data_IF_167313133275
#
_entry.id   IF_167313133275
#
_cell.length_a   1.000
_cell.length_b   1.000
_cell.length_c   1.000
_cell.angle_alpha   90.00
_cell.angle_beta   90.00
_cell.angle_gamma   90.00
#
_symmetry.space_group_name_H-M   'P 1'
#
loop_
_entity.id
_entity.type
_entity.pdbx_description
1 polymer ?
#
# COMPACT_ATOMS: atom_id res chain seq x y z
N UNK A 1 -22.89 28.74 18.42
CA UNK A 1 -22.70 28.21 17.01
C UNK A 1 -22.59 26.90 16.89
N UNK A 2 -23.00 26.46 16.02
CA UNK A 2 -23.14 24.81 15.30
C UNK A 2 -21.83 24.33 14.75
N UNK A 3 -21.04 23.54 16.13
CA UNK A 3 -20.06 23.14 15.66
C UNK A 3 -19.66 21.96 15.06
N UNK A 4 -21.02 20.87 14.75
CA UNK A 4 -21.01 19.82 14.02
C UNK A 4 -20.93 20.39 12.19
N UNK A 5 -20.05 19.42 11.52
CA UNK A 5 -20.08 19.73 10.38
C UNK A 5 -21.21 18.86 9.86
N UNK A 6 -21.95 20.04 8.90
CA UNK A 6 -22.75 19.57 8.26
C UNK A 6 -22.83 19.05 6.42
N UNK A 7 -21.29 18.45 6.26
CA UNK A 7 -21.05 17.37 4.98
C UNK A 7 -19.50 17.71 5.18
N UNK A 8 -19.11 17.26 3.78
CA UNK A 8 -17.74 16.93 3.32
C UNK A 8 -16.92 18.77 3.42
N UNK A 9 -15.84 18.73 3.33
CA UNK A 9 -15.17 19.83 3.42
C UNK A 9 -15.38 20.61 1.62
N UNK A 10 -14.84 21.90 1.92
CA UNK A 10 -15.09 22.14 -0.14
C UNK A 10 -14.13 21.87 -0.61
N UNK A 11 -12.78 21.65 -0.19
CA UNK A 11 -11.46 20.96 -0.74
C UNK A 11 -11.62 19.76 -0.29
N UNK A 12 -12.73 18.75 -0.14
CA UNK A 12 -11.92 17.44 0.06
C UNK A 12 -11.90 16.63 -0.95
N UNK A 13 -10.97 16.09 -1.60
CA UNK A 13 -10.04 15.39 -2.52
C UNK A 13 -11.21 14.35 -2.92
N UNK A 14 -12.06 14.29 -3.96
CA UNK A 14 -12.41 12.81 -4.36
C UNK A 14 -11.69 12.31 -5.72
N UNK A 15 -11.16 11.07 -5.39
CA UNK A 15 -10.25 10.27 -6.51
C UNK A 15 -9.98 8.96 -6.28
N UNK A 16 -9.21 8.49 -7.60
CA UNK A 16 -8.87 7.01 -7.71
C UNK A 16 -7.21 7.04 -7.55
N UNK A 17 -7.18 5.41 -7.29
CA UNK A 17 -6.12 5.00 -6.82
C UNK A 17 -5.68 3.94 -7.38
N UNK A 18 -4.18 3.75 -7.49
CA UNK A 18 -3.69 2.47 -8.36
C UNK A 18 -2.02 2.34 -8.31
N UNK A 19 -1.76 1.29 -8.56
CA UNK A 19 0.17 1.64 -8.52
C UNK A 19 0.25 1.15 -9.78
N UNK A 20 1.59 1.49 -9.94
CA UNK A 20 2.55 1.06 -11.17
C UNK A 20 2.72 -0.19 -11.65
N UNK A 21 2.91 -1.16 -10.64
CA UNK A 21 3.56 -2.38 -10.81
C UNK A 21 2.44 -2.97 -11.27
N UNK A 22 1.07 -2.49 -10.91
CA UNK A 22 0.09 -3.17 -11.49
C UNK A 22 -0.79 -2.75 -12.95
N UNK A 23 -0.41 -1.38 -13.51
CA UNK A 23 -1.25 -0.93 -14.69
C UNK A 23 -0.19 -0.87 -15.65
N UNK A 24 0.92 -0.08 -15.31
CA UNK A 24 2.07 0.74 -16.04
C UNK A 24 2.51 -0.71 -17.08
N UNK A 25 2.86 -1.73 -17.03
CA UNK A 25 3.54 -2.72 -18.16
C UNK A 25 4.81 -2.16 -18.10
N UNK A 26 5.10 -2.30 -19.33
CA UNK A 26 6.52 -1.98 -19.99
C UNK A 26 7.69 -2.05 -19.09
N UNK A 27 7.74 -3.43 -18.87
CA UNK A 27 8.41 -3.73 -17.44
C UNK A 27 10.38 -3.76 -18.06
N UNK A 28 10.67 -3.86 -19.33
CA UNK A 28 11.40 -3.92 -19.95
C UNK A 28 12.37 -3.01 -21.06
N UNK A 29 11.40 -1.61 -20.98
CA UNK A 29 11.47 -0.72 -22.08
C UNK A 29 12.15 0.31 -21.05
N UNK A 30 12.61 1.38 -21.73
CA UNK A 30 13.73 2.59 -21.67
C UNK A 30 14.96 2.47 -20.50
N UNK A 31 15.29 1.31 -20.16
CA UNK A 31 15.99 0.92 -19.47
C UNK A 31 15.29 0.74 -17.67
N UNK A 32 14.35 0.46 -18.10
CA UNK A 32 13.49 -0.19 -16.52
C UNK A 32 14.46 -1.49 -15.85
N UNK A 33 14.80 -1.48 -14.64
CA UNK A 33 15.26 -3.00 -14.02
C UNK A 33 13.88 -3.65 -13.73
N UNK A 34 14.21 -5.20 -13.51
CA UNK A 34 13.08 -5.56 -12.94
C UNK A 34 12.60 -5.70 -11.24
N UNK A 35 11.85 -5.70 -10.93
CA UNK A 35 11.38 -5.34 -9.36
C UNK A 35 10.72 -6.65 -8.80
N UNK A 36 10.37 -6.90 -7.69
CA UNK A 36 9.79 -7.80 -6.94
C UNK A 36 8.34 -8.20 -7.86
N UNK A 37 8.07 -7.28 -8.12
CA UNK A 37 6.42 -6.94 -8.85
C UNK A 37 6.62 -7.78 -10.06
N UNK A 38 7.50 -8.09 -11.12
CA UNK A 38 7.99 -8.47 -12.35
C UNK A 38 8.28 -10.04 -11.92
N UNK A 39 8.13 -10.53 -10.73
CA UNK A 39 8.04 -12.11 -10.67
C UNK A 39 7.26 -12.84 -9.91
N UNK A 40 6.06 -12.07 -9.88
CA UNK A 40 4.63 -11.98 -9.03
C UNK A 40 4.15 -13.50 -10.37
N UNK A 41 3.95 -14.55 -10.19
CA UNK A 41 3.52 -15.22 -11.40
C UNK A 41 2.23 -15.52 -10.52
N UNK A 42 1.06 -16.10 -11.92
CA UNK A 42 -0.34 -15.92 -11.76
C UNK A 42 -0.57 -17.52 -11.68
N UNK A 43 -1.12 -17.94 -10.84
CA UNK A 43 -1.73 -19.13 -10.49
C UNK A 43 -3.38 -19.22 -10.70
N UNK A 44 -3.75 -19.85 -11.41
CA UNK A 44 -5.31 -20.36 -11.87
C UNK A 44 -5.82 -20.74 -10.78
N UNK A 45 -5.32 -21.60 -10.10
CA UNK A 45 -5.70 -23.04 -9.40
C UNK A 45 -5.75 -22.70 -7.65
N UNK A 46 -5.42 -20.87 -7.33
CA UNK A 46 -5.22 -20.40 -6.35
C UNK A 46 -7.12 -20.38 -5.76
N UNK A 47 -7.60 -20.45 -4.65
CA UNK A 47 -8.43 -20.08 -3.73
C UNK A 47 -8.56 -19.04 -3.39
N UNK A 48 -9.27 -17.75 -3.76
CA UNK A 48 -9.10 -16.50 -3.37
C UNK A 48 -9.49 -15.71 -2.58
N UNK A 49 -10.34 -17.10 -1.71
CA UNK A 49 -10.67 -16.87 0.05
C UNK A 49 -9.53 -17.25 1.02
N UNK A 50 -8.60 -17.95 0.54
CA UNK A 50 -7.53 -18.34 1.02
C UNK A 50 -6.54 -17.58 1.37
N UNK A 51 -5.89 -17.24 2.10
CA UNK A 51 -4.31 -16.16 2.40
C UNK A 51 -3.55 -17.05 1.89
N UNK A 52 -2.86 -16.63 1.14
CA UNK A 52 -1.38 -16.74 0.25
C UNK A 52 -0.45 -16.09 0.70
N UNK A 53 0.48 -16.98 1.66
CA UNK A 53 1.64 -16.22 2.34
C UNK A 53 3.06 -16.66 0.83
N UNK A 54 3.12 -15.84 0.03
CA UNK A 54 4.56 -15.95 -0.79
C UNK A 54 5.77 -15.62 -0.25
N UNK A 55 6.64 -16.68 0.31
CA UNK A 55 8.11 -16.73 0.90
C UNK A 55 8.42 -17.29 -0.78
N UNK A 56 9.83 -16.56 -0.96
CA UNK A 56 10.51 -17.07 -2.29
C UNK A 56 11.90 -17.25 -1.85
N UNK A 57 12.32 -17.85 -2.75
CA UNK A 57 14.00 -18.17 -1.88
C UNK A 57 14.97 -17.64 -3.65
N UNK A 58 16.47 -17.73 -3.16
CA UNK A 58 16.94 -17.18 -4.36
C UNK A 58 16.93 -17.86 -5.83
N UNK A 59 16.44 -19.32 -5.37
CA UNK A 59 16.52 -19.92 -6.59
C UNK A 59 15.26 -19.98 -7.34
N UNK A 60 14.07 -19.48 -7.23
CA UNK A 60 13.03 -19.30 -7.76
C UNK A 60 13.23 -17.68 -8.54
N UNK A 61 14.15 -16.37 -7.79
CA UNK A 61 13.91 -15.26 -7.80
C UNK A 61 14.71 -15.48 -9.44
N UNK A 62 15.82 -15.72 -9.20
CA UNK A 62 16.87 -16.11 -10.64
C UNK A 62 16.21 -17.18 -11.90
N UNK A 63 15.36 -17.63 -11.12
CA UNK A 63 14.31 -18.33 -12.43
C UNK A 63 13.65 -17.82 -13.16
N UNK A 64 12.56 -16.94 -12.30
CA UNK A 64 11.63 -16.12 -12.88
C UNK A 64 12.00 -14.77 -13.48
N UNK A 65 13.45 -14.54 -13.16
CA UNK A 65 13.78 -13.41 -13.62
C UNK A 65 14.18 -13.88 -15.27
N UNK A 66 14.91 -15.39 -15.77
CA UNK A 66 14.88 -15.91 -17.10
C UNK A 66 13.76 -15.73 -17.46
N UNK A 67 12.91 -16.15 -17.13
CA UNK A 67 11.11 -16.75 -17.65
C UNK A 67 11.10 -15.54 -18.91
N UNK A 68 10.42 -15.93 -19.68
CA UNK A 68 10.19 -15.10 -21.41
C UNK A 68 8.82 -15.39 -21.42
N UNK A 69 8.22 -14.74 -22.63
CA UNK A 69 7.14 -14.79 -23.84
C UNK A 69 7.32 -16.31 -23.84
N UNK A 70 6.52 -17.21 -23.61
CA UNK A 70 6.04 -18.70 -24.22
C UNK A 70 6.73 -19.89 -23.73
N UNK A 71 7.20 -19.33 -22.36
CA UNK A 71 7.74 -20.60 -21.38
C UNK A 71 6.49 -21.57 -20.44
N UNK A 72 5.06 -20.86 -20.96
CA UNK A 72 3.86 -21.43 -20.21
C UNK A 72 3.60 -20.44 -18.73
N UNK A 73 4.93 -19.45 -18.21
CA UNK A 73 4.78 -18.97 -17.14
C UNK A 73 4.24 -17.37 -16.84
N UNK A 74 3.39 -16.88 -16.61
CA UNK A 74 2.47 -16.03 -16.39
C UNK A 74 2.78 -14.65 -15.86
N UNK A 75 3.39 -13.99 -15.76
CA UNK A 75 3.54 -12.53 -14.37
C UNK A 75 2.33 -11.27 -15.12
N UNK A 76 1.40 -11.29 -14.67
CA UNK A 76 0.55 -10.00 -15.18
C UNK A 76 1.17 -8.70 -14.89
N UNK A 77 2.02 -8.55 -14.06
CA UNK A 77 2.54 -7.43 -13.55
C UNK A 77 3.34 -6.68 -14.92
N UNK A 78 3.72 -7.63 -15.43
CA UNK A 78 5.18 -7.17 -16.68
C UNK A 78 3.97 -6.59 -17.87
N UNK A 79 2.78 -6.65 -17.95
CA UNK A 79 2.39 -6.33 -18.94
C UNK A 79 1.68 -5.09 -18.43
N UNK A 80 0.38 -5.29 -17.18
CA UNK A 80 -0.44 -4.47 -16.61
C UNK A 80 -1.60 -4.15 -17.74
N UNK A 81 -2.31 -3.14 -18.16
CA UNK A 81 -3.02 -2.62 -18.90
C UNK A 81 -2.29 -1.58 -20.08
N UNK A 82 -0.84 -1.67 -20.26
CA UNK A 82 -0.22 -0.93 -20.66
C UNK A 82 -0.20 0.47 -20.70
N UNK A 83 -0.38 0.53 -19.42
CA UNK A 83 -0.97 2.80 -18.48
C UNK A 83 0.75 2.86 -19.24
N UNK A 84 1.38 2.38 -19.50
CA UNK A 84 2.50 3.53 -19.92
C UNK A 84 2.65 3.97 -21.23
N UNK A 85 1.71 3.51 -22.04
CA UNK A 85 1.70 4.37 -23.31
C UNK A 85 -0.13 4.83 -23.61
N UNK A 86 -0.33 4.27 -22.65
CA UNK A 86 -1.90 4.89 -22.88
C UNK A 86 -2.30 6.32 -21.76
N UNK A 87 -1.50 6.14 -20.32
CA UNK A 87 -2.13 6.88 -20.06
C UNK A 87 -2.69 8.34 -19.80
N UNK A 88 -2.13 8.98 -21.02
CA UNK A 88 -2.94 9.92 -21.58
C UNK A 88 -4.55 10.14 -21.92
N UNK A 89 -4.85 9.00 -22.47
CA UNK A 89 -6.21 8.43 -22.65
C UNK A 89 -7.17 8.64 -21.23
N UNK A 90 -6.33 7.58 -20.57
CA UNK A 90 -6.80 7.19 -19.24
C UNK A 90 -7.11 8.18 -18.61
N UNK A 91 -5.82 8.90 -18.21
CA UNK A 91 -6.35 10.19 -17.11
C UNK A 91 -7.39 11.24 -17.66
N UNK A 92 -7.24 11.41 -19.31
CA UNK A 92 -8.37 11.98 -19.55
C UNK A 92 -10.04 11.47 -18.87
N UNK A 93 -10.34 10.24 -19.03
CA UNK A 93 -11.23 9.74 -18.65
C UNK A 93 -11.94 9.68 -17.47
N UNK A 94 -10.78 9.60 -16.56
CA UNK A 94 -10.76 9.63 -14.64
C UNK A 94 -11.55 11.11 -14.44
N UNK A 95 -10.78 11.90 -15.07
CA UNK A 95 -11.36 13.78 -15.05
C UNK A 95 -12.65 13.77 -15.34
N UNK A 96 -12.94 13.27 -16.78
CA UNK A 96 -14.57 12.85 -16.89
C UNK A 96 -15.48 12.73 -16.15
N UNK A 97 -14.51 12.00 -15.13
CA UNK A 97 -15.48 11.35 -14.09
C UNK A 97 -15.89 12.01 -12.67
N UNK A 98 -15.25 13.36 -12.84
CA UNK A 98 -15.30 14.32 -12.37
C UNK A 98 -13.99 14.09 -11.17
N UNK A 99 -12.97 13.31 -10.89
CA UNK A 99 -12.10 13.21 -10.12
C UNK A 99 -11.19 14.41 -9.83
N UNK A 100 -10.69 14.81 -8.97
CA UNK A 100 -10.24 16.08 -8.41
C UNK A 100 -8.49 15.35 -7.95
N UNK A 101 -8.69 14.07 -7.96
CA UNK A 101 -6.85 14.19 -7.44
C UNK A 101 -7.13 12.26 -8.37
N UNK A 102 -5.28 12.21 -8.44
CA UNK A 102 -5.29 11.07 -8.69
C UNK A 102 -4.31 10.52 -8.13
N UNK A 103 -4.35 9.26 -7.33
CA UNK A 103 -3.05 8.33 -6.65
C UNK A 103 -2.05 7.58 -7.75
N UNK A 104 -1.03 7.43 -7.59
CA UNK A 104 -0.29 6.29 -8.59
C UNK A 104 1.11 6.05 -7.67
N UNK A 105 1.73 5.48 -8.08
CA UNK A 105 2.71 5.28 -7.66
C UNK A 105 4.39 5.21 -8.71
N UNK A 106 5.50 5.86 -8.04
CA UNK A 106 6.81 5.86 -8.87
C UNK A 106 7.43 4.18 -8.45
N UNK A 107 7.40 3.87 -9.55
CA UNK A 107 8.17 2.31 -9.67
C UNK A 107 9.74 2.40 -9.62
N UNK A 108 9.96 1.85 -8.36
CA UNK A 108 11.75 2.33 -7.75
C UNK A 108 12.89 1.71 -8.98
N UNK A 109 12.70 0.45 -9.83
CA UNK A 109 13.44 0.20 -10.43
C UNK A 109 13.45 0.81 -11.80
N UNK A 110 12.55 1.44 -11.89
CA UNK A 110 12.53 2.72 -12.88
C UNK A 110 13.12 3.72 -13.25
N UNK A 111 13.47 4.22 -11.95
CA UNK A 111 14.38 5.24 -11.42
C UNK A 111 16.25 5.07 -11.62
N UNK A 112 16.01 3.73 -10.41
CA UNK A 112 17.43 2.92 -9.96
C UNK A 112 17.24 1.34 -10.66
N UNK A 113 17.59 1.10 -12.03
CA UNK A 113 16.97 0.17 -12.68
C UNK A 113 17.68 -1.20 -11.53
N UNK A 114 18.70 -1.12 -10.52
CA UNK A 114 19.39 -1.83 -9.64
C UNK A 114 18.92 -1.83 -8.27
N UNK A 115 18.48 -0.25 -8.02
CA UNK A 115 18.23 0.70 -6.86
C UNK A 115 19.57 0.65 -5.96
N UNK A 116 20.87 0.28 -6.38
CA UNK A 116 21.97 0.52 -5.88
C UNK A 116 23.02 1.42 -7.12
N UNK A 117 22.29 1.67 -7.81
CA UNK A 117 23.03 2.88 -9.08
C UNK A 117 23.51 3.70 -8.85
N UNK A 118 24.31 4.63 -9.04
CA UNK A 118 25.18 5.77 -9.19
C UNK A 118 24.39 7.19 -9.82
N UNK A 119 23.91 6.90 -10.90
CA UNK A 119 22.77 7.54 -11.10
C UNK A 119 21.90 6.87 -11.68
N UNK A 120 20.31 7.92 -11.73
CA UNK A 120 19.41 7.60 -11.88
C UNK A 120 18.95 7.38 -13.65
N UNK A 121 17.89 6.47 -13.94
CA UNK A 121 17.19 6.48 -15.15
C UNK A 121 16.62 7.63 -15.50
N UNK A 122 17.29 8.41 -16.44
CA UNK A 122 17.07 10.08 -16.90
C UNK A 122 15.29 9.91 -17.63
N UNK A 123 15.52 8.55 -18.50
CA UNK A 123 14.24 7.75 -18.99
C UNK A 123 13.12 7.38 -17.87
N UNK A 124 13.29 7.17 -17.42
CA UNK A 124 12.44 6.84 -16.48
C UNK A 124 11.74 7.95 -15.52
N UNK A 125 12.94 9.16 -15.28
CA UNK A 125 12.59 10.18 -14.57
C UNK A 125 11.44 10.88 -15.79
N UNK A 126 12.15 10.75 -17.20
CA UNK A 126 10.88 11.87 -18.11
C UNK A 126 9.89 11.30 -17.96
N UNK A 127 9.80 10.00 -18.01
CA UNK A 127 8.09 8.91 -17.65
C UNK A 127 7.09 9.76 -16.73
N UNK A 128 7.64 9.58 -15.96
CA UNK A 128 6.91 10.45 -14.39
C UNK A 128 6.80 12.13 -14.82
N UNK A 129 7.66 12.84 -15.22
CA UNK A 129 7.48 14.19 -15.71
C UNK A 129 6.13 14.51 -16.45
N UNK A 130 6.29 13.63 -17.53
CA UNK A 130 5.26 13.41 -18.47
C UNK A 130 4.02 13.32 -17.80
N UNK A 131 3.80 12.12 -17.10
CA UNK A 131 2.43 11.44 -16.06
C UNK A 131 1.89 12.82 -14.95
N UNK A 132 3.13 12.91 -14.31
CA UNK A 132 2.33 14.16 -13.55
C UNK A 132 2.24 15.82 -13.75
N UNK A 133 2.48 16.15 -15.06
CA UNK A 133 2.11 16.88 -15.57
C UNK A 133 1.08 16.75 -16.46
N UNK A 134 0.78 15.15 -17.19
CA UNK A 134 -0.99 15.16 -17.60
C UNK A 134 -2.16 14.73 -16.66
N UNK A 135 -1.79 14.33 -15.74
CA UNK A 135 -2.44 14.51 -14.25
C UNK A 135 -2.71 16.25 -13.90
N UNK A 136 -1.84 16.99 -13.39
CA UNK A 136 -1.85 18.60 -13.17
C UNK A 136 -2.93 18.59 -14.52
N UNK A 137 -2.31 18.63 -16.12
CA UNK A 137 -3.64 19.51 -16.97
C UNK A 137 -4.60 18.53 -17.31
N UNK A 138 -5.06 17.56 -16.48
CA UNK A 138 -6.02 17.56 -16.65
C UNK A 138 -7.17 17.88 -15.43
N UNK A 139 -6.59 18.54 -14.38
CA UNK A 139 -6.81 19.16 -13.33
C UNK A 139 -6.94 18.57 -12.26
N UNK A 140 -6.35 17.33 -11.90
CA UNK A 140 -6.27 16.32 -10.86
C UNK A 140 -5.21 17.18 -10.14
N UNK A 141 -5.05 16.88 -8.48
CA UNK A 141 -4.16 16.87 -7.96
C UNK A 141 -3.44 15.54 -7.61
N UNK A 142 -1.82 15.49 -7.86
CA UNK A 142 -1.12 14.68 -7.92
C UNK A 142 -1.31 14.21 -6.47
N UNK A 143 -1.47 12.47 -6.41
CA UNK A 143 -0.62 12.00 -4.56
C UNK A 143 0.03 10.83 -4.71
N UNK A 144 1.10 11.15 -4.80
CA UNK A 144 2.65 9.95 -5.42
C UNK A 144 2.93 9.07 -4.41
N UNK A 145 3.14 7.75 -4.53
CA UNK A 145 2.96 6.82 -3.24
C UNK A 145 5.28 6.43 -3.87
N UNK A 146 5.48 6.77 -3.41
CA UNK A 146 6.98 6.03 -3.26
C UNK A 146 7.72 4.77 -3.63
N UNK A 147 6.72 3.91 -2.84
CA UNK A 147 7.18 2.60 -2.57
C UNK A 147 5.86 1.64 -2.90
N UNK A 148 5.30 0.85 -3.70
CA UNK A 148 3.95 0.40 -3.95
C UNK A 148 4.67 -1.01 -4.20
N UNK A 149 5.95 -1.52 -3.47
CA UNK A 149 6.36 -3.10 -3.79
C UNK A 149 6.83 -3.22 -5.10
N UNK A 150 7.92 -2.27 -5.19
CA UNK A 150 8.58 -2.02 -6.50
C UNK A 150 10.09 -2.26 -6.45
N UNK A 151 10.48 -2.77 -5.40
CA UNK A 151 11.85 -2.96 -5.35
C UNK A 151 12.76 -3.75 -6.12
N UNK A 152 14.06 -3.32 -6.76
CA UNK A 152 14.95 -3.34 -7.24
C UNK A 152 15.26 -4.75 -7.12
N UNK A 153 15.11 -5.94 -7.88
CA UNK A 153 15.61 -7.85 -7.43
C UNK A 153 16.92 -7.39 -7.38
N UNK A 154 17.73 -7.16 -7.95
CA UNK A 154 19.04 -6.90 -7.61
C UNK A 154 19.54 -6.38 -6.04
N UNK A 155 18.85 -5.90 -5.13
CA UNK A 155 19.05 -5.66 -4.13
C UNK A 155 18.22 -6.80 -3.29
N UNK A 156 17.36 -7.67 -3.47
CA UNK A 156 17.16 -8.79 -3.01
C UNK A 156 18.22 -9.50 -3.01
N UNK A 157 18.85 -9.87 -4.20
CA UNK A 157 19.96 -10.65 -4.69
C UNK A 157 21.29 -10.80 -4.07
N UNK A 158 21.70 -9.03 -3.66
CA UNK A 158 22.79 -9.26 -3.13
C UNK A 158 23.18 -8.36 -1.78
N UNK A 159 21.78 -7.53 -1.18
CA UNK A 159 21.40 -7.37 -0.06
C UNK A 159 20.46 -7.78 1.03
N UNK A 160 19.64 -8.39 -0.01
CA UNK A 160 18.52 -9.30 0.94
C UNK A 160 17.16 -8.41 1.14
N UNK A 161 17.43 -7.38 0.18
CA UNK A 161 16.11 -6.81 0.43
C UNK A 161 16.30 -5.55 1.43
N UNK A 162 15.35 -5.15 2.00
CA UNK A 162 15.13 -4.43 3.59
C UNK A 162 15.70 -4.51 4.54
N UNK A 163 16.06 -6.09 4.69
CA UNK A 163 16.97 -6.81 5.68
C UNK A 163 18.23 -6.05 6.14
N UNK A 164 18.73 -5.84 4.98
CA UNK A 164 20.27 -4.85 4.95
C UNK A 164 20.22 -3.75 5.11
N UNK A 165 21.06 -2.93 5.97
CA UNK A 165 20.97 -1.42 6.12
C UNK A 165 21.28 -0.57 4.98
N UNK A 166 22.37 -1.49 4.26
CA UNK A 166 22.52 0.04 2.92
C UNK A 166 21.40 -0.20 2.17
N UNK A 167 20.07 -0.59 2.18
CA UNK A 167 19.16 -0.21 1.63
C UNK A 167 18.54 0.79 2.17
N UNK A 168 18.84 1.48 3.13
CA UNK A 168 18.36 2.71 3.91
C UNK A 168 18.84 3.43 3.18
N UNK A 169 20.19 3.79 2.81
CA UNK A 169 20.99 5.04 1.87
C UNK A 169 20.61 4.86 0.73
N UNK A 170 19.77 3.60 -0.02
CA UNK A 170 19.74 3.51 -1.41
C UNK A 170 18.22 4.11 -1.49
N UNK A 171 17.40 3.68 -0.87
CA UNK A 171 16.27 4.38 -0.49
C UNK A 171 15.89 5.63 -0.29
N UNK A 172 17.07 6.24 0.41
CA UNK A 172 16.75 7.66 0.67
C UNK A 172 17.57 8.32 -0.12
N UNK A 173 18.26 8.15 -0.98
CA UNK A 173 18.61 8.46 -2.65
C UNK A 173 17.98 8.72 -3.35
N UNK A 174 16.77 7.77 -3.43
CA UNK A 174 15.79 7.83 -4.59
C UNK A 174 15.10 8.24 -4.21
N UNK A 175 14.38 8.69 -3.05
CA UNK A 175 13.29 9.34 -2.38
C UNK A 175 14.17 11.11 -2.76
N UNK A 176 15.30 11.35 -2.03
CA UNK A 176 16.12 12.72 -2.64
C UNK A 176 15.89 12.83 -4.47
N UNK A 177 16.25 12.34 -4.77
CA UNK A 177 15.71 12.13 -6.58
C UNK A 177 14.28 12.58 -7.13
N UNK A 178 13.26 11.68 -6.52
CA UNK A 178 12.03 12.43 -6.87
C UNK A 178 11.42 13.36 -6.06
N UNK A 179 11.73 13.79 -4.98
CA UNK A 179 11.46 14.87 -4.26
C UNK A 179 11.78 16.06 -5.43
N UNK A 180 13.27 16.40 -5.17
CA UNK A 180 14.03 17.05 -5.89
C UNK A 180 13.29 17.70 -7.73
N UNK A 181 13.04 16.22 -8.37
CA UNK A 181 12.44 16.39 -9.83
C UNK A 181 11.25 16.95 -9.46
N UNK A 182 10.10 16.49 -8.54
CA UNK A 182 8.61 17.10 -8.62
C UNK A 182 8.30 17.80 -7.84
N UNK A 183 9.18 18.55 -7.16
CA UNK A 183 9.33 19.48 -6.05
C UNK A 183 8.45 20.71 -6.87
N UNK A 184 7.34 21.39 -6.57
CA UNK A 184 6.65 22.34 -6.55
C UNK A 184 5.04 21.70 -7.68
N UNK A 185 5.56 20.18 -7.86
CA UNK A 185 4.50 19.90 -8.73
C UNK A 185 3.53 18.72 -8.36
N UNK A 186 4.47 18.14 -7.21
CA UNK A 186 3.62 17.21 -6.19
C UNK A 186 3.96 17.48 -4.45
N UNK A 187 2.58 17.76 -4.02
CA UNK A 187 2.59 18.12 -2.61
C UNK A 187 2.21 16.94 -1.51
N UNK A 188 1.77 15.74 -2.23
CA UNK A 188 1.21 14.50 -1.18
C UNK A 188 1.98 13.48 -1.82
N UNK A 189 2.26 13.09 -0.57
CA UNK A 189 3.36 11.78 -1.01
C UNK A 189 3.17 10.74 0.15
N UNK A 190 2.77 9.80 -0.59
CA UNK A 190 3.06 8.67 0.76
C UNK A 190 4.56 7.80 0.57
N UNK A 191 4.91 7.34 1.11
CA UNK A 191 6.58 7.21 1.43
C UNK A 191 5.90 5.31 0.93
N UNK A 192 5.90 4.49 1.66
CA UNK A 192 5.54 3.20 1.77
C UNK A 192 4.23 2.92 1.58
N UNK A 193 3.79 2.30 0.71
CA UNK A 193 2.01 1.38 0.68
C UNK A 193 2.19 0.66 1.25
N UNK A 194 0.94 0.46 2.59
CA UNK A 194 0.44 -0.55 3.74
C UNK A 194 1.59 -1.30 4.29
N UNK A 195 2.54 -0.48 4.68
CA UNK A 195 3.45 -1.06 5.73
C UNK A 195 3.96 -2.36 6.33
N UNK A 196 2.54 -2.57 6.62
CA UNK A 196 2.20 -3.92 8.01
C UNK A 196 1.61 -4.99 7.00
N UNK A 197 2.23 -4.76 5.81
CA UNK A 197 2.02 -6.21 5.42
C UNK A 197 2.83 -7.25 4.92
N UNK A 198 4.07 -7.21 6.39
CA UNK A 198 4.83 -7.83 6.31
C UNK A 198 4.66 -9.47 6.42
N UNK A 199 3.76 -9.95 6.68
CA UNK A 199 2.71 -11.08 7.18
C UNK A 199 2.25 -11.92 6.09
N UNK A 200 1.76 -11.19 4.71
CA UNK A 200 0.90 -11.64 3.62
C UNK A 200 1.92 -11.69 3.08
N UNK A 201 2.60 -10.52 2.15
CA UNK A 201 3.27 -10.31 1.28
C UNK A 201 4.86 -10.37 1.12
N UNK A 202 5.51 -10.62 2.26
CA UNK A 202 6.52 -10.84 2.78
C UNK A 202 7.57 -10.12 1.59
N UNK A 203 7.83 -11.26 1.62
CA UNK A 203 8.32 -11.21 -0.27
C UNK A 203 8.60 -9.61 -1.30
N UNK A 204 6.93 -9.41 -1.79
CA UNK A 204 6.93 -8.29 -1.60
C UNK A 204 6.88 -7.19 -1.66
N UNK A 205 6.77 -7.01 0.04
CA UNK A 205 6.93 -6.11 0.45
C UNK A 205 8.30 -5.18 0.79
N UNK A 206 9.43 -6.60 1.60
CA UNK A 206 10.24 -6.40 1.51
C UNK A 206 11.47 -7.08 1.02
N UNK A 207 11.04 -7.65 -0.31
CA UNK A 207 12.21 -8.19 -1.01
C UNK A 207 13.41 -9.08 -0.20
N UNK A 208 13.17 -9.99 0.76
CA UNK A 208 13.59 -10.69 1.20
C UNK A 208 13.73 -12.01 1.18
N UNK A 209 14.50 -12.69 0.98
CA UNK A 209 14.79 -13.94 0.65
C UNK A 209 14.88 -15.01 0.98
N UNK A 210 13.83 -16.12 1.89
CA UNK A 210 13.99 -17.20 2.84
C UNK A 210 14.92 -17.41 2.89
N UNK A 211 15.66 -18.11 1.90
CA UNK A 211 17.14 -18.99 1.72
C UNK A 211 18.18 -18.18 2.42
N UNK A 212 18.22 -16.89 2.60
CA UNK A 212 19.56 -16.03 3.29
C UNK A 212 19.20 -15.19 4.33
N UNK A 213 18.39 -16.43 4.92
CA UNK A 213 18.22 -15.80 6.61
C UNK A 213 17.75 -17.59 8.00
N UNK A 214 18.29 -17.48 8.94
CA UNK A 214 18.12 -18.03 9.82
C UNK A 214 17.32 -18.26 10.09
N UNK A 215 16.26 -16.89 11.06
CA UNK A 215 15.09 -16.45 11.66
C UNK A 215 14.01 -15.61 10.43
N UNK A 216 12.79 -15.99 9.97
CA UNK A 216 12.63 -15.29 9.13
C UNK A 216 11.62 -14.50 9.49
N UNK A 217 10.94 -14.65 10.93
CA UNK A 217 10.31 -13.98 11.51
C UNK A 217 11.28 -12.33 12.27
N UNK A 218 12.41 -12.52 12.71
CA UNK A 218 13.20 -11.71 13.18
C UNK A 218 13.73 -10.96 12.04
N UNK A 219 14.27 -11.78 11.05
CA UNK A 219 14.00 -10.60 9.62
C UNK A 219 13.07 -9.63 8.73
N UNK A 220 12.07 -10.66 8.95
CA UNK A 220 10.80 -9.61 8.40
C UNK A 220 10.90 -7.98 9.16
N UNK A 221 10.91 -8.69 10.78
CA UNK A 221 10.74 -7.42 11.58
C UNK A 221 11.92 -6.32 11.94
N UNK A 222 13.44 -6.91 10.99
CA UNK A 222 14.64 -6.31 11.10
C UNK A 222 14.57 -5.23 9.74
N UNK A 223 13.55 -5.94 8.82
CA UNK A 223 13.49 -4.98 7.38
C UNK A 223 12.01 -4.09 7.49
N UNK A 224 11.48 -4.05 8.21
CA UNK A 224 10.54 -2.93 8.26
C UNK A 224 11.07 -1.95 8.98
N UNK A 225 11.70 -2.19 9.78
CA UNK A 225 12.88 -1.58 10.94
C UNK A 225 13.35 -0.42 10.23
N UNK A 226 14.27 -1.18 9.14
CA UNK A 226 15.28 -0.78 8.44
C UNK A 226 13.96 0.18 7.86
N UNK A 227 12.54 0.03 6.95
CA UNK A 227 12.06 0.61 6.15
C UNK A 227 11.46 1.80 6.76
N UNK A 228 11.01 1.51 8.28
CA UNK A 228 10.71 2.59 9.06
C UNK A 228 12.11 4.30 8.98
N UNK A 229 13.10 3.42 9.41
CA UNK A 229 14.23 4.53 9.23
C UNK A 229 14.49 5.00 7.92
N UNK A 230 14.32 4.65 6.97
CA UNK A 230 14.42 4.97 5.68
C UNK A 230 13.06 6.09 5.38
N UNK A 231 11.76 5.47 6.06
CA UNK A 231 11.21 6.61 5.17
C UNK A 231 10.85 7.95 6.43
N UNK A 232 11.81 7.55 7.88
CA UNK A 232 11.96 8.92 8.69
C UNK A 232 13.09 9.80 8.11
N UNK A 233 13.77 9.67 7.44
CA UNK A 233 14.57 9.98 7.02
C UNK A 233 14.85 11.02 5.42
N UNK A 234 13.68 9.99 4.72
CA UNK A 234 13.14 10.64 4.23
C UNK A 234 12.08 11.58 4.11
N UNK A 235 11.14 11.75 5.03
CA UNK A 235 10.19 12.11 5.64
C UNK A 235 11.30 14.18 5.86
N UNK A 236 12.34 13.76 6.73
CA UNK A 236 13.74 14.70 7.31
C UNK A 236 13.86 15.19 6.37
N UNK A 237 14.63 14.65 4.89
CA UNK A 237 15.10 15.41 3.89
C UNK A 237 13.84 16.81 3.10
N UNK A 238 12.68 16.04 3.34
CA UNK A 238 11.61 16.76 2.43
C UNK A 238 10.97 17.74 3.93
N UNK A 239 10.99 17.29 4.73
CA UNK A 239 10.88 18.66 5.40
C UNK A 239 11.66 20.14 5.39
N UNK A 240 13.04 19.63 5.93
CA UNK A 240 14.45 20.55 5.49
C UNK A 240 14.08 20.72 4.43
N UNK A 241 13.91 20.49 2.74
CA UNK A 241 13.87 21.12 1.58
C UNK A 241 12.57 21.91 1.22
N UNK A 242 11.46 20.83 1.42
CA UNK A 242 10.56 21.61 0.65
C UNK A 242 9.04 21.43 1.68
N UNK A 243 9.17 22.65 2.68
CA UNK A 243 8.31 22.37 3.83
C UNK A 243 7.20 22.60 3.72
N UNK A 244 6.08 22.66 2.28
CA UNK A 244 5.29 22.52 1.28
C UNK A 244 4.62 21.45 0.79
N UNK A 245 5.55 20.33 0.93
CA UNK A 245 5.16 18.46 0.84
C UNK A 245 4.32 18.52 2.29
N UNK A 246 3.66 17.36 1.81
CA UNK A 246 2.91 16.45 3.05
C UNK A 246 3.07 15.24 2.73
N UNK A 247 4.13 14.46 3.72
CA UNK A 247 4.28 13.34 3.94
C UNK A 247 3.50 12.46 4.87
N UNK A 248 3.17 11.31 3.83
CA UNK A 248 1.83 10.77 4.79
C UNK A 248 2.79 8.81 4.92
N UNK A 249 2.27 8.53 5.84
CA UNK A 249 2.36 6.90 6.16
C UNK A 249 1.10 6.49 5.90
N UNK A 250 0.88 4.79 5.11
CA UNK A 250 -0.24 3.93 4.92
C UNK A 250 -0.06 2.61 5.28
N UNK A 251 -1.27 2.64 6.33
CA UNK A 251 -1.83 0.93 6.58
C UNK A 251 -3.03 0.07 5.74
N UNK A 252 -2.39 -1.42 5.46
CA UNK A 252 -3.71 -1.42 4.99
C UNK A 252 -4.13 -2.12 6.39
N UNK A 253 -5.82 -1.44 6.33
CA UNK A 253 -6.70 -1.18 7.24
C UNK A 253 -7.96 -2.08 7.44
N UNK A 254 -8.32 -2.41 8.68
CA UNK A 254 -9.88 -2.68 9.16
C UNK A 254 -9.31 -3.35 10.27
N UNK A 255 -10.54 -2.72 11.13
CA UNK A 255 -10.75 -3.15 13.19
C UNK A 255 -10.72 -4.61 12.78
N UNK A 256 -9.59 -5.49 13.54
CA UNK A 256 -10.66 -6.61 14.24
C UNK A 256 -11.86 -6.47 15.20
N UNK A 257 -12.18 -7.31 15.58
CA UNK A 257 -13.24 -7.14 16.84
C UNK A 257 -13.02 -7.99 17.66
N UNK A 258 -13.24 -8.21 18.80
CA UNK A 258 -13.45 -8.99 19.81
C UNK A 258 -14.42 -9.90 19.33
N UNK A 259 -14.64 -11.43 19.02
CA UNK A 259 -15.56 -12.16 18.99
C UNK A 259 -16.46 -12.43 20.33
N UNK A 260 -16.48 -12.21 21.40
CA UNK A 260 -16.94 -11.73 22.39
C UNK A 260 -16.80 -10.62 23.61
N UNK A 261 -17.94 -10.56 24.35
CA UNK A 261 -17.24 -9.59 25.33
C UNK A 261 -16.42 -10.27 26.23
N UNK A 262 -16.03 -11.66 26.31
CA UNK A 262 -15.08 -12.02 27.38
C UNK A 262 -14.21 -11.34 27.13
N UNK A 263 -13.46 -10.98 28.45
CA UNK A 263 -12.32 -10.18 28.79
C UNK A 263 -10.85 -10.08 28.15
N UNK A 264 -10.35 -11.74 28.32
CA UNK A 264 -10.12 -12.74 27.23
C UNK A 264 -9.68 -12.05 26.09
N UNK A 265 -10.70 -12.14 25.34
CA UNK A 265 -11.20 -12.32 23.80
C UNK A 265 -10.45 -10.46 23.13
N UNK A 266 -11.40 -9.41 24.49
CA UNK A 266 -11.03 -8.13 24.48
C UNK A 266 -9.46 -8.20 24.12
N UNK A 267 -8.94 -8.46 25.55
CA UNK A 267 -7.51 -8.11 25.63
C UNK A 267 -6.59 -9.12 24.11
N UNK A 268 -7.26 -10.04 23.85
CA UNK A 268 -6.56 -10.88 22.69
C UNK A 268 -6.49 -9.86 21.28
N UNK A 269 -7.32 -9.37 20.91
CA UNK A 269 -7.92 -8.43 20.03
C UNK A 269 -7.32 -6.69 20.30
N UNK A 270 -6.94 -6.46 21.41
CA UNK A 270 -6.08 -4.93 21.40
C UNK A 270 -4.66 -5.54 21.35
N UNK A 271 -4.52 -6.72 21.66
CA UNK A 271 -2.46 -6.98 21.35
C UNK A 271 -2.32 -7.06 19.75
N UNK A 272 -3.60 -7.84 19.48
CA UNK A 272 -3.48 -7.97 17.90
C UNK A 272 -4.02 -6.90 17.39
N UNK A 273 -4.52 -5.71 17.33
CA UNK A 273 -5.09 -4.08 17.13
C UNK A 273 -3.52 -3.36 17.05
N UNK A 274 -2.81 -3.71 18.33
CA UNK A 274 -1.87 -2.73 18.20
C UNK A 274 -0.75 -3.48 17.21
N UNK A 275 -0.29 -4.56 17.06
CA UNK A 275 0.85 -4.77 16.26
C UNK A 275 0.69 -4.22 14.98
N UNK A 276 -1.10 -4.43 14.18
CA UNK A 276 -1.79 -3.21 13.50
C UNK A 276 -1.25 -2.29 12.95
N UNK A 277 -1.46 -1.93 14.36
CA UNK A 277 -1.21 -0.46 14.57
C UNK A 277 0.81 0.15 14.64
N UNK A 278 1.34 -0.58 15.08
CA UNK A 278 2.95 -0.80 15.14
C UNK A 278 3.57 -0.23 14.65
N UNK A 279 3.10 0.50 13.34
CA UNK A 279 4.05 0.47 12.45
C UNK A 279 2.96 2.76 12.36
N UNK A 280 2.04 2.30 12.23
CA UNK A 280 1.78 3.85 12.15
C UNK A 280 2.06 4.53 13.88
N UNK A 281 2.17 3.76 15.15
CA UNK A 281 2.74 4.69 15.94
C UNK A 281 3.74 4.67 15.90
N UNK A 282 4.87 4.34 14.91
CA UNK A 282 6.10 4.74 14.65
C UNK A 282 6.67 6.08 14.25
N UNK A 283 5.96 5.63 12.68
CA UNK A 283 6.40 6.66 11.88
C UNK A 283 5.38 7.93 12.10
N UNK A 284 4.25 7.89 13.05
CA UNK A 284 3.72 9.22 13.56
C UNK A 284 3.68 9.75 14.76
N UNK A 285 4.19 9.11 15.77
CA UNK A 285 4.51 9.42 17.07
C UNK A 285 6.46 9.27 17.78
N UNK A 286 7.05 9.13 16.38
CA UNK A 286 8.30 8.58 16.35
C UNK A 286 9.45 7.63 17.20
N UNK A 287 8.32 6.90 17.84
CA UNK A 287 9.47 6.05 18.97
C UNK A 287 8.66 4.77 18.75
N UNK A 288 9.10 3.88 19.56
CA UNK A 288 8.93 2.19 19.51
C UNK A 288 7.63 2.22 20.66
N UNK A 289 7.02 1.91 20.84
CA UNK A 289 5.80 1.82 22.15
C UNK A 289 6.17 0.41 22.70
N UNK A 290 5.96 0.81 24.07
CA UNK A 290 6.36 -0.46 25.00
C UNK A 290 5.16 -1.82 24.88
N UNK A 291 4.20 -1.90 23.81
CA UNK A 291 3.70 -3.72 23.35
C UNK A 291 4.44 -3.92 22.25
N UNK A 292 4.77 -2.97 21.59
CA UNK A 292 6.31 -3.67 20.42
C UNK A 292 7.60 -4.78 21.23
N UNK A 293 7.79 -3.92 22.10
CA UNK A 293 8.89 -4.63 22.94
C UNK A 293 8.52 -5.68 23.67
N UNK A 294 7.19 -5.55 24.23
CA UNK A 294 6.71 -7.08 24.91
C UNK A 294 6.55 -7.89 23.87
N UNK A 295 5.50 -7.86 22.73
CA UNK A 295 5.63 -8.77 21.78
C UNK A 295 6.75 -9.35 20.94
N UNK A 296 7.88 -8.34 21.13
CA UNK A 296 9.44 -8.67 20.31
C UNK A 296 9.84 -10.19 21.61
N UNK A 297 9.86 -9.63 23.08
CA UNK A 297 9.95 -10.50 23.69
C UNK A 297 9.08 -11.81 23.93
N UNK A 298 8.17 -11.76 24.03
CA UNK A 298 7.55 -12.96 24.02
C UNK A 298 7.33 -13.76 22.96
N UNK A 299 7.69 -13.41 21.25
CA UNK A 299 7.66 -14.45 20.33
C UNK A 299 9.24 -14.73 20.01
N UNK A 300 10.16 -13.74 20.98
CA UNK A 300 11.70 -14.54 20.48
C UNK A 300 12.05 -13.44 19.26
N UNK A 301 11.39 -12.51 19.30
CA UNK A 301 11.90 -11.82 17.58
C UNK A 301 12.99 -11.03 18.07
N UNK A 302 14.51 -10.75 17.51
CA UNK A 302 15.47 -10.04 17.67
C UNK A 302 15.34 -8.56 16.69
N UNK A 303 15.17 -7.57 17.01
CA UNK A 303 15.82 -6.30 15.72
C UNK A 303 16.77 -5.39 16.46
N UNK A 304 17.83 -5.58 15.92
CA UNK A 304 19.35 -4.22 16.03
C UNK A 304 18.88 -3.00 15.78
N UNK A 305 18.90 -1.78 16.51
CA UNK A 305 18.63 -0.10 16.15
C UNK A 305 20.28 -0.36 16.10
N UNK A 306 20.04 0.76 14.92
CA UNK A 306 21.53 1.67 14.74
C UNK A 306 21.45 2.56 15.89
N UNK A 307 22.88 3.27 15.84
CA UNK A 307 23.36 4.14 16.65
C UNK A 307 22.46 5.38 16.44
N UNK A 308 21.64 5.83 15.72
CA UNK A 308 21.31 7.18 14.97
C UNK A 308 19.63 6.99 14.56
N UNK A 309 19.31 5.49 14.89
CA UNK A 309 17.78 5.23 14.58
C UNK A 309 16.37 5.91 15.76
N UNK A 310 16.81 5.73 16.88
CA UNK A 310 15.69 6.39 17.55
C UNK A 310 15.79 7.95 17.04
N UNK A 311 16.86 8.61 16.80
CA UNK A 311 16.74 10.16 16.73
C UNK A 311 15.98 10.44 15.05
N UNK A 312 16.64 9.33 14.08
CA UNK A 312 15.99 9.32 12.87
C UNK A 312 14.68 9.13 12.70
N UNK A 313 13.62 8.27 13.63
CA UNK A 313 12.64 7.87 13.93
C UNK A 313 11.50 8.91 14.29
N UNK A 314 12.39 9.88 15.33
CA UNK A 314 12.16 11.31 15.53
C UNK A 314 10.90 12.68 14.39
N UNK A 315 11.62 12.31 13.09
CA UNK A 315 10.97 12.39 11.57
C UNK A 315 9.17 12.08 11.22
N UNK A 316 8.52 12.93 11.95
CA UNK A 316 7.72 12.09 11.61
C UNK A 316 6.61 12.61 10.72
N UNK A 317 5.81 11.61 9.86
CA UNK A 317 4.86 11.96 9.30
C UNK A 317 3.79 12.84 9.11
N UNK A 318 3.49 13.65 8.00
CA UNK A 318 2.31 14.86 8.35
C UNK A 318 0.80 14.21 8.13
N UNK A 319 0.86 13.46 7.62
CA UNK A 319 -0.74 12.59 7.87
C UNK A 319 -0.94 11.20 7.79
N UNK A 320 -1.87 10.65 8.56
CA UNK A 320 -1.68 9.19 8.21
C UNK A 320 -2.97 8.52 6.93
N UNK A 321 -2.83 7.85 6.38
CA UNK A 321 -3.62 6.90 5.17
C UNK A 321 -3.82 5.54 5.26
N UNK A 322 -4.89 5.10 5.00
CA UNK A 322 -4.86 3.62 5.18
C UNK A 322 -5.65 3.02 3.60
N UNK A 323 -5.67 2.24 3.50
CA UNK A 323 -7.04 1.04 2.68
C UNK A 323 -7.69 0.67 3.55
N UNK A 324 -9.07 0.38 3.10
CA UNK A 324 -10.05 0.14 3.77
C UNK A 324 -11.36 -0.79 3.17
N UNK A 325 -10.44 -2.28 3.18
CA UNK A 325 -11.24 -3.65 2.15
C UNK A 325 -12.68 -4.25 3.21
N UNK A 326 -12.64 -4.59 4.42
CA UNK A 326 -13.24 -5.33 5.51
C UNK A 326 -12.95 -5.29 7.02
N UNK A 327 -13.57 -6.08 7.51
CA UNK A 327 -12.88 -5.91 8.91
C UNK A 327 -13.24 -7.65 9.11
N UNK A 328 -12.15 -8.19 10.58
CA UNK A 328 -12.26 -9.38 10.84
C UNK A 328 -12.48 -9.60 12.02
N UNK A 329 -12.39 -10.72 12.57
CA UNK A 329 -12.82 -10.81 14.44
C UNK A 329 -11.49 -11.91 14.84
N UNK A 330 -11.01 -11.95 15.79
CA UNK A 330 -9.82 -11.56 16.78
C UNK A 330 -10.48 -12.64 18.56
N UNK A 331 -10.20 -13.75 18.67
CA UNK A 331 -10.66 -14.41 19.79
C UNK A 331 -8.83 -14.88 20.68
N UNK A 332 -9.24 -15.11 21.82
CA UNK A 332 -7.73 -15.77 22.62
C UNK A 332 -7.31 -16.45 21.90
N UNK A 333 -8.04 -17.91 21.75
CA UNK A 333 -7.53 -18.73 20.78
C UNK A 333 -6.88 -18.68 19.69
N UNK A 334 -7.55 -17.83 18.66
CA UNK A 334 -7.05 -17.55 17.77
C UNK A 334 -5.91 -16.44 17.39
N UNK A 335 -5.63 -15.42 18.32
CA UNK A 335 -4.30 -15.04 19.04
C UNK A 335 -3.22 -15.57 19.09
N UNK A 336 -3.25 -16.61 20.35
CA UNK A 336 -2.64 -17.40 20.99
C UNK A 336 -2.13 -18.65 19.51
N UNK A 337 -2.60 -19.02 18.79
CA UNK A 337 -2.52 -19.99 17.67
C UNK A 337 -1.85 -18.91 16.23
N UNK A 338 -0.90 -18.43 16.84
CA UNK A 338 -0.15 -17.43 15.92
C UNK A 338 -0.66 -15.91 15.30
N UNK A 339 -0.77 -15.38 16.41
CA UNK A 339 -1.90 -14.22 16.32
C UNK A 339 -2.64 -13.92 15.16
N UNK A 340 -3.59 -14.97 14.96
CA UNK A 340 -4.54 -15.06 13.53
C UNK A 340 -6.06 -14.35 14.13
N UNK A 341 -6.38 -14.05 12.84
CA UNK A 341 -7.87 -13.50 12.72
C UNK A 341 -8.55 -14.22 11.76
N UNK A 342 -10.40 -14.16 12.10
CA UNK A 342 -11.00 -14.73 10.80
C UNK A 342 -12.29 -14.09 10.67
N UNK A 343 -13.17 -14.86 9.84
CA UNK A 343 -14.00 -13.93 8.75
C UNK A 343 -15.34 -13.47 10.20
N UNK A 344 -15.70 -12.25 10.18
CA UNK A 344 -16.75 -11.84 10.98
C UNK A 344 -18.29 -12.30 10.04
N UNK A 345 -18.67 -13.43 10.96
CA UNK A 345 -19.89 -14.36 10.26
C UNK A 345 -21.23 -14.01 10.62
N UNK A 346 -21.05 -12.67 11.13
CA UNK A 346 -22.07 -12.14 11.45
C UNK A 346 -22.43 -10.73 10.56
N UNK A 347 -21.38 -10.88 9.64
CA UNK A 347 -21.75 -9.82 8.55
C UNK A 347 -21.85 -10.62 7.27
N UNK A 348 -22.35 -9.82 6.08
CA UNK A 348 -22.42 -10.55 4.98
C UNK A 348 -21.11 -9.69 4.09
N UNK A 349 -21.11 -10.73 3.13
CA UNK A 349 -19.76 -10.95 2.27
C UNK A 349 -20.01 -10.94 0.60
N UNK A 350 -18.96 -10.71 0.29
CA UNK A 350 -18.73 -10.28 -1.15
C UNK A 350 -18.45 -12.27 -2.29
N UNK A 351 -18.43 -12.18 -3.27
CA UNK A 351 -18.11 -13.67 -3.28
C UNK A 351 -16.04 -14.27 -3.65
N UNK A 352 -15.70 -13.21 -2.94
CA UNK A 352 -13.89 -13.15 -2.46
C UNK A 352 -14.25 -13.46 -0.77
N UNK A 353 -15.19 -13.33 -0.10
CA UNK A 353 -15.08 -13.62 1.33
C UNK A 353 -14.75 -12.83 1.82
N UNK A 354 -15.09 -11.07 1.66
CA UNK A 354 -14.62 -10.00 1.70
C UNK A 354 -16.04 -9.46 2.73
N UNK A 355 -15.96 -9.14 4.03
CA UNK A 355 -17.10 -8.88 4.46
C UNK A 355 -17.70 -7.20 4.17
N UNK A 356 -18.61 -7.02 4.48
CA UNK A 356 -19.09 -5.37 4.17
C UNK A 356 -19.52 -4.94 5.61
N UNK A 357 -18.61 -3.95 5.76
CA UNK A 357 -18.78 -3.27 7.02
C UNK A 357 -18.40 -1.77 6.82
N UNK A 358 -19.37 -1.10 6.17
CA UNK A 358 -19.01 0.53 6.28
C UNK A 358 -19.05 1.13 7.68
N UNK A 359 -19.89 0.41 8.99
CA UNK A 359 -19.61 1.01 9.94
C UNK A 359 -18.20 0.62 10.69
N UNK A 360 -17.38 -0.33 10.29
CA UNK A 360 -15.87 -0.23 10.34
C UNK A 360 -15.39 0.70 10.34
N UNK A 361 -15.35 1.20 8.93
CA UNK A 361 -14.97 2.10 8.58
C UNK A 361 -15.13 3.79 9.64
N UNK A 362 -16.32 4.16 9.81
CA UNK A 362 -16.37 4.99 10.52
C UNK A 362 -15.84 4.83 11.91
N UNK A 363 -15.90 3.55 12.80
CA UNK A 363 -15.61 2.97 14.02
C UNK A 363 -13.68 3.57 13.93
N UNK A 364 -13.02 2.86 12.81
CA UNK A 364 -11.40 3.00 12.39
C UNK A 364 -11.14 4.73 12.19
N UNK A 365 -12.06 4.93 11.32
CA UNK A 365 -11.60 6.87 11.56
C UNK A 365 -11.67 7.39 12.67
N UNK A 366 -12.61 7.39 13.72
CA UNK A 366 -12.76 8.16 14.54
C UNK A 366 -11.30 6.99 15.72
N UNK A 367 -11.18 6.13 15.41
CA UNK A 367 -10.32 5.13 16.46
C UNK A 367 -8.35 6.03 16.16
N UNK A 368 -8.56 6.18 14.69
CA UNK A 368 -6.89 6.36 13.93
C UNK A 368 -7.36 8.03 14.46
N UNK A 369 -8.12 8.79 14.79
CA UNK A 369 -8.78 10.29 14.80
C UNK A 369 -7.91 10.83 16.33
N UNK A 370 -8.65 9.69 17.39
CA UNK A 370 -8.25 9.55 19.03
C UNK A 370 -6.70 8.95 19.03
N UNK A 371 -6.52 8.41 18.14
CA UNK A 371 -5.09 7.95 18.15
C UNK A 371 -3.63 8.88 18.13
N UNK A 372 -3.85 9.55 16.69
CA UNK A 372 -3.08 10.47 16.21
C UNK A 372 -3.24 12.01 16.34
N UNK A 373 -4.63 12.26 16.32
CA UNK A 373 -4.42 13.84 15.47
C UNK A 373 -4.02 14.03 14.79
N UNK A 374 -4.21 13.82 13.93
CA UNK A 374 -3.35 14.11 12.11
C UNK A 374 -4.61 13.88 10.64
N UNK A 375 -4.11 14.63 10.12
CA UNK A 375 -5.36 14.80 9.02
C UNK A 375 -5.29 12.94 8.28
N UNK A 376 -6.75 12.56 8.08
CA UNK A 376 -6.57 11.28 7.64
C UNK A 376 -7.09 11.41 6.01
N UNK A 377 -6.43 10.19 5.12
CA UNK A 377 -6.65 9.99 3.78
C UNK A 377 -6.95 8.81 3.85
N UNK A 378 -8.13 8.32 2.95
CA UNK A 378 -8.67 6.84 2.96
C UNK A 378 -8.23 6.46 1.17
N UNK A 379 -6.90 6.00 1.48
CA UNK A 379 -6.30 5.83 0.14
C UNK A 379 -6.54 4.85 -1.13
N UNK A 380 -7.21 4.21 -0.14
CA UNK A 380 -7.87 3.27 -1.31
C UNK A 380 -8.91 2.29 -0.64
N UNK A 381 -10.15 2.51 -1.20
CA UNK A 381 -11.42 1.63 -0.54
C UNK A 381 -12.29 0.80 -1.96
N UNK A 382 -12.63 -0.58 -2.24
CA UNK A 382 -13.21 -1.19 -3.28
C UNK A 382 -13.55 -2.36 -2.51
N UNK A 383 -14.61 -2.94 -3.35
CA UNK A 383 -14.81 -4.22 -2.98
C UNK A 383 -14.54 -5.16 -4.38
N UNK A 384 -14.34 -6.22 -4.17
CA UNK A 384 -13.72 -7.53 -5.34
C UNK A 384 -14.95 -8.07 -5.51
N UNK A 385 -15.35 -8.62 -6.80
CA UNK A 385 -16.21 -8.96 -7.89
C UNK A 385 -15.77 -9.95 -8.72
N UNK A 386 -16.52 -10.66 -9.23
CA UNK A 386 -16.13 -11.04 -10.67
C UNK A 386 -17.47 -10.60 -11.51
N UNK A 387 -16.82 -9.70 -12.03
CA UNK A 387 -17.33 -8.76 -12.92
C UNK A 387 -17.66 -9.54 -14.35
N UNK A 388 -19.01 -8.92 -15.08
CA UNK A 388 -19.35 -10.01 -16.45
C UNK A 388 -19.82 -8.45 -17.57
N UNK A 389 -19.04 -8.96 -18.77
CA UNK A 389 -18.84 -7.77 -19.72
C UNK A 389 -20.53 -8.72 -19.82
N UNK A 390 -22.06 -7.59 -20.04
CA UNK A 390 -22.82 -7.89 -20.91
C UNK A 390 -23.21 -6.29 -21.67
N UNK A 391 -23.51 -6.89 -22.86
CA UNK A 391 -23.44 -5.92 -23.86
C UNK A 391 -22.76 -5.41 -23.87
N UNK A 392 -20.90 -5.34 -23.77
CA UNK A 392 -20.00 -4.23 -23.65
C UNK A 392 -20.04 -3.22 -22.93
N UNK A 393 -20.85 -3.88 -21.74
CA UNK A 393 -21.21 -2.74 -20.16
C UNK A 393 -20.99 -3.98 -18.89
N UNK A 394 -20.08 -3.29 -17.85
CA UNK A 394 -20.11 -4.20 -16.80
C UNK A 394 -21.41 -3.35 -16.11
N UNK A 395 -22.90 -3.94 -15.36
CA UNK A 395 -23.78 -3.28 -14.88
C UNK A 395 -23.13 -4.25 -13.35
N UNK A 396 -22.84 -3.07 -12.39
CA UNK A 396 -22.39 -2.91 -10.86
C UNK A 396 -23.29 -2.52 -10.11
N UNK A 397 -24.74 -2.66 -9.63
CA UNK A 397 -24.91 -1.89 -9.21
C UNK A 397 -24.83 -2.06 -7.56
N UNK A 398 -24.33 -3.25 -7.43
CA UNK A 398 -24.11 -3.63 -5.75
C UNK A 398 -22.24 -3.13 -5.72
N UNK A 399 -21.50 -2.51 -6.76
CA UNK A 399 -20.42 -1.09 -6.46
C UNK A 399 -20.88 0.09 -5.99
N UNK A 400 -21.81 0.09 -6.72
CA UNK A 400 -22.28 1.81 -6.26
C UNK A 400 -22.95 1.57 -4.93
N UNK A 401 -23.50 0.62 -4.50
CA UNK A 401 -24.48 0.47 -3.34
C UNK A 401 -23.15 0.36 -2.19
N UNK A 402 -21.80 -0.30 -2.56
CA UNK A 402 -21.11 -0.44 -1.32
C UNK A 402 -20.59 1.07 -1.30
N UNK A 403 -20.27 1.84 -2.25
CA UNK A 403 -19.93 3.02 -2.35
C UNK A 403 -20.59 4.14 -1.60
N UNK A 404 -21.96 4.28 -1.53
CA UNK A 404 -22.94 4.77 -1.23
C UNK A 404 -22.86 4.92 0.32
N UNK A 405 -22.78 3.52 0.69
CA UNK A 405 -22.75 2.82 2.20
C UNK A 405 -21.67 3.39 2.88
N UNK A 406 -20.26 3.19 2.05
CA UNK A 406 -19.27 3.66 2.90
C UNK A 406 -19.25 5.61 2.72
N UNK A 407 -19.42 6.04 1.89
CA UNK A 407 -19.64 7.59 1.50
C UNK A 407 -20.46 8.23 2.98
N UNK A 408 -21.82 7.54 3.37
CA UNK A 408 -22.44 8.00 4.32
C UNK A 408 -21.94 7.71 5.32
N UNK A 409 -21.00 6.67 5.89
CA UNK A 409 -20.25 6.73 6.90
C UNK A 409 -19.05 7.55 7.08
N UNK A 410 -18.47 7.62 6.19
CA UNK A 410 -17.65 8.97 5.74
C UNK A 410 -18.12 10.46 6.77
N UNK A 411 -19.07 10.73 5.96
CA UNK A 411 -20.11 11.90 6.23
C UNK A 411 -20.30 11.89 7.59
N UNK A 412 -20.77 11.15 8.80
CA UNK A 412 -20.89 10.30 9.80
C UNK A 412 -19.71 10.26 10.80
N UNK A 413 -18.50 10.30 10.16
CA UNK A 413 -17.26 10.18 10.81
C UNK A 413 -16.95 11.45 10.74
N UNK A 414 -16.82 12.33 9.69
CA UNK A 414 -16.31 14.05 9.79
C UNK A 414 -17.43 14.56 10.79
N UNK A 415 -18.77 14.31 10.96
CA UNK A 415 -19.65 15.21 12.12
C UNK A 415 -19.19 14.39 13.35
N UNK A 416 -18.46 13.54 13.72
CA UNK A 416 -17.59 12.95 15.10
C UNK A 416 -16.44 13.94 15.54
N UNK A 417 -15.97 14.59 14.22
CA UNK A 417 -15.12 15.71 14.87
C UNK A 417 -13.89 15.32 13.71
N UNK A 418 -14.13 13.81 12.95
CA UNK A 418 -12.84 13.24 12.22
C UNK A 418 -11.87 14.21 11.13
N UNK A 419 -10.71 14.70 10.90
CA UNK A 419 -10.34 15.57 9.82
C UNK A 419 -9.99 14.39 8.94
N UNK A 420 -10.75 14.34 7.91
CA UNK A 420 -10.97 13.17 6.86
C UNK A 420 -10.66 14.23 5.31
N UNK A 421 -9.92 14.09 4.96
CA UNK A 421 -9.38 15.16 3.80
C UNK A 421 -9.33 14.57 2.06
N UNK A 422 -9.49 13.45 2.17
CA UNK A 422 -9.63 12.54 1.18
C UNK A 422 -10.30 11.37 0.87
N UNK A 423 -10.49 11.01 -0.27
CA UNK A 423 -10.92 9.19 -0.68
C UNK A 423 -10.51 9.38 -1.92
N UNK A 424 -10.16 7.83 -2.25
CA UNK A 424 -9.38 6.96 -3.10
C UNK A 424 -9.92 5.70 -3.50
N UNK A 425 -11.04 5.39 -4.76
CA UNK A 425 -11.49 4.62 -4.77
C UNK A 425 -10.37 3.47 -5.52
N UNK A 426 -9.87 2.81 -4.74
CA UNK A 426 -9.17 1.71 -5.93
C UNK A 426 -9.40 0.88 -7.05
N UNK A 427 -8.53 0.94 -8.00
CA UNK A 427 -9.12 0.29 -9.48
C UNK A 427 -10.04 0.88 -10.22
N UNK A 428 -10.15 2.49 -10.12
CA UNK A 428 -11.23 3.03 -10.75
C UNK A 428 -11.01 2.77 -12.42
N UNK A 429 -9.89 2.44 -13.22
CA UNK A 429 -9.89 1.97 -14.50
C UNK A 429 -10.04 0.31 -14.79
N UNK A 430 -11.31 0.04 -14.77
CA UNK A 430 -11.74 -1.31 -15.37
C UNK A 430 -11.65 -1.19 -16.88
N UNK A 431 -10.87 -1.10 -17.68
CA UNK A 431 -11.27 -1.46 -18.84
C UNK A 431 -11.67 -3.07 -18.79
N UNK A 432 -12.89 -3.04 -19.49
CA UNK A 432 -13.29 -4.15 -19.99
C UNK A 432 -12.81 -4.12 -21.53
N UNK A 433 -11.90 -5.31 -21.65
CA UNK A 433 -11.44 -5.93 -22.89
C UNK A 433 -11.70 -6.92 -23.55
N UNK A 434 -11.92 -7.39 -24.22
CA UNK A 434 -11.93 -8.39 -25.16
C UNK A 434 -10.81 -9.49 -24.91
N UNK A 435 -9.38 -9.27 -24.01
CA UNK A 435 -8.58 -10.33 -24.00
C UNK A 435 -8.33 -10.65 -22.47
N UNK A 436 -8.27 -11.81 -22.47
CA UNK A 436 -8.39 -12.60 -21.23
C UNK A 436 -7.60 -11.86 -20.45
N UNK A 437 -6.55 -11.96 -20.85
CA UNK A 437 -5.28 -11.27 -20.13
C UNK A 437 -5.55 -9.95 -19.49
N UNK A 438 -6.03 -9.29 -19.87
CA UNK A 438 -6.67 -8.50 -18.82
C UNK A 438 -7.51 -8.22 -17.46
N UNK A 439 -8.59 -9.43 -18.15
CA UNK A 439 -9.03 -9.72 -17.11
C UNK A 439 -8.14 -10.31 -15.32
N UNK A 440 -7.52 -11.45 -16.16
CA UNK A 440 -5.88 -12.04 -15.37
C UNK A 440 -5.55 -10.66 -14.37
N UNK A 441 -4.86 -9.99 -14.93
CA UNK A 441 -4.22 -8.30 -14.42
C UNK A 441 -5.13 -8.46 -13.73
N UNK A 442 -6.45 -7.75 -13.86
CA UNK A 442 -7.40 -6.83 -13.12
C UNK A 442 -7.77 -7.89 -11.66
N UNK A 443 -7.91 -9.78 -11.86
CA UNK A 443 -7.68 -10.78 -11.00
C UNK A 443 -6.55 -10.46 -10.33
N UNK A 444 -5.97 -10.82 -10.51
CA UNK A 444 -4.10 -11.12 -10.26
C UNK A 444 -3.95 -9.91 -9.46
N UNK A 445 -4.18 -8.66 -9.87
CA UNK A 445 -3.75 -7.37 -9.06
C UNK A 445 -4.14 -8.12 -7.02
N UNK A 446 -4.94 -9.00 -6.70
CA UNK A 446 -5.72 -8.88 -5.51
C UNK A 446 -5.23 -9.73 -4.90
N UNK A 447 -4.03 -10.83 -5.34
CA UNK A 447 -3.54 -12.14 -4.83
C UNK A 447 -2.80 -11.79 -4.09
#
# INVERSE_FOLDING_TARGET
MNRVPTGFPKNFLWGGAVAANQLEGAYDLDGKGMCVADINEFHDDIDIQKKYNEELDTAFVKEAMKAGHGDGRIFPKRWGIDFYHTYKEDLKLLAGLGLKTFRTSINWSRIFPNGDDETPNEAGLKFYDNLIDEIIANGMEPMITISHYEIPLNLTLNYNGWYSREVIDFFEKYCKVVFDRYAGKVKLWIIVNQINLIGHESFNHLGVAEDKVDDLQSAKYQAVHNEMVACARATRYAHEKYPEMQIGMMLCGGPSYAATCKPEDQLATLKHNQMEYFYSDVLLRGYYPGYAFRFFEDKGIHVEFGEHDEEDLKNTCDFFSFSYYYTRVCDKESYENGNQVYRNMELPANEWGWTFDPLGLRYMLNEFWDRYQKPIYITENGSGYYDKLEDGKVHDPYRVDFYRMHIEQMKEAIKDGVDLRGYYAWGPMVKAQENELRKIVMTGIKK
#
